data_IF_935084670348
#
_entry.id   IF_935084670348
#
_cell.length_a   1.000
_cell.length_b   1.000
_cell.length_c   1.000
_cell.angle_alpha   90.00
_cell.angle_beta   90.00
_cell.angle_gamma   90.00
#
_symmetry.space_group_name_H-M   'P 1'
#
loop_
_entity.id
_entity.type
_entity.pdbx_description
1 polymer ?
#
# COMPACT_ATOMS: atom_id res chain seq x y z
N UNK A 1 25.72 8.97 -11.32
CA UNK A 1 23.75 8.78 -11.49
C UNK A 1 23.39 10.14 -11.32
N UNK A 2 22.74 10.16 -12.61
CA UNK A 2 21.84 11.28 -12.55
C UNK A 2 20.87 11.54 -11.35
N UNK A 3 20.87 12.19 -10.47
CA UNK A 3 19.68 12.41 -9.26
C UNK A 3 18.82 12.90 -10.16
N UNK A 4 17.45 12.55 -10.29
CA UNK A 4 15.78 12.96 -11.09
C UNK A 4 15.37 12.97 -10.09
N UNK A 5 14.42 14.12 -10.02
CA UNK A 5 13.55 14.69 -8.63
C UNK A 5 11.98 13.87 -8.46
N UNK A 6 12.68 13.37 -7.09
CA UNK A 6 11.69 12.49 -6.81
C UNK A 6 9.98 13.81 -6.11
N UNK A 7 8.86 13.72 -6.82
CA UNK A 7 7.60 14.26 -6.33
C UNK A 7 6.82 13.56 -5.19
N UNK A 8 6.23 14.09 -4.23
CA UNK A 8 5.30 13.22 -2.73
C UNK A 8 4.00 13.91 -2.86
N UNK A 9 3.18 13.10 -3.63
CA UNK A 9 1.87 14.09 -3.25
C UNK A 9 1.66 13.28 -1.99
N UNK A 10 1.12 15.09 -1.55
CA UNK A 10 0.47 14.47 0.29
C UNK A 10 -0.89 14.88 0.29
N UNK A 11 -1.85 13.95 0.58
CA UNK A 11 -3.02 14.91 0.82
C UNK A 11 -3.10 16.04 1.65
N UNK A 12 -4.13 16.65 1.73
CA UNK A 12 -4.46 17.98 2.45
C UNK A 12 -5.84 17.51 3.84
N UNK A 13 -6.30 16.08 3.49
CA UNK A 13 -7.18 15.64 4.39
C UNK A 13 -6.59 14.49 5.20
N UNK A 14 -5.51 13.69 4.48
CA UNK A 14 -4.65 12.61 5.57
C UNK A 14 -3.49 13.09 5.24
N UNK A 15 -2.53 14.04 5.48
CA UNK A 15 -1.14 14.53 5.30
C UNK A 15 -0.14 13.58 6.40
N UNK A 16 -0.66 13.09 7.55
CA UNK A 16 0.27 12.38 8.20
C UNK A 16 -0.61 11.12 8.99
N UNK A 17 0.47 10.50 9.37
CA UNK A 17 -0.22 8.85 9.72
C UNK A 17 -0.33 8.94 11.62
N UNK A 18 -0.55 8.34 12.56
CA UNK A 18 -0.82 8.37 13.50
C UNK A 18 0.53 8.62 14.72
N UNK A 19 1.88 8.52 13.78
CA UNK A 19 3.15 8.38 14.33
C UNK A 19 3.72 9.62 13.71
N UNK A 20 2.81 10.40 13.10
CA UNK A 20 2.99 12.16 12.53
C UNK A 20 4.35 11.90 11.30
N UNK A 21 4.33 10.45 10.48
CA UNK A 21 5.36 10.59 9.30
C UNK A 21 3.66 11.04 7.79
N UNK A 22 4.47 11.53 7.31
CA UNK A 22 3.97 12.45 6.09
C UNK A 22 3.48 10.99 4.62
N UNK A 23 2.08 10.69 4.62
CA UNK A 23 1.03 10.23 3.64
C UNK A 23 1.21 10.54 2.54
N UNK A 24 1.77 10.21 1.48
CA UNK A 24 1.80 10.28 0.14
C UNK A 24 2.08 9.22 -0.54
N UNK A 25 1.95 9.78 -1.64
CA UNK A 25 2.30 8.88 -3.19
C UNK A 25 3.62 9.57 -4.02
N UNK A 26 4.35 8.77 -3.84
CA UNK A 26 5.68 9.23 -4.49
C UNK A 26 5.38 8.71 -5.93
N UNK A 27 6.21 9.65 -6.52
CA UNK A 27 6.91 9.83 -7.92
C UNK A 27 8.23 9.79 -8.43
N UNK A 28 8.59 8.99 -9.10
CA UNK A 28 9.59 9.62 -9.63
C UNK A 28 9.65 9.18 -11.17
N UNK A 29 10.20 10.56 -11.64
CA UNK A 29 9.61 11.14 -13.43
C UNK A 29 8.42 11.09 -13.42
N UNK A 30 7.85 10.46 -14.54
CA UNK A 30 6.36 10.15 -14.31
C UNK A 30 6.18 9.01 -14.34
N UNK A 31 6.51 8.41 -13.41
CA UNK A 31 6.21 6.96 -12.50
C UNK A 31 5.95 6.86 -11.25
N UNK A 32 4.81 6.39 -10.73
CA UNK A 32 4.05 6.36 -9.46
C UNK A 32 4.41 5.39 -9.15
N UNK A 33 5.51 5.06 -8.08
CA UNK A 33 5.82 4.27 -7.39
C UNK A 33 5.61 3.23 -6.59
N UNK A 34 4.05 3.72 -5.76
CA UNK A 34 3.50 2.88 -4.56
C UNK A 34 2.32 1.87 -5.12
N UNK A 35 1.76 2.01 -6.30
CA UNK A 35 0.86 0.79 -7.25
C UNK A 35 2.15 -0.06 -7.39
N UNK A 36 3.16 -0.28 -8.37
CA UNK A 36 3.38 -1.35 -8.17
C UNK A 36 4.07 -2.00 -7.65
N UNK A 37 4.67 -1.06 -6.34
CA UNK A 37 5.35 -2.06 -5.20
C UNK A 37 3.73 -2.92 -4.57
N UNK A 38 2.67 -2.34 -4.36
CA UNK A 38 1.65 -2.81 -3.52
C UNK A 38 1.49 -4.07 -5.11
N UNK A 39 1.01 -3.64 -5.66
CA UNK A 39 0.95 -5.02 -6.85
C UNK A 39 2.13 -5.99 -6.81
N UNK A 40 3.14 -6.17 -6.44
CA UNK A 40 4.13 -7.20 -6.49
C UNK A 40 4.44 -7.11 -5.05
N UNK A 41 3.79 -6.92 -4.41
CA UNK A 41 3.52 -7.54 -2.57
C UNK A 41 4.63 -7.26 -1.91
N UNK A 42 4.93 -5.88 -2.25
CA UNK A 42 6.32 -5.52 -1.43
C UNK A 42 6.12 -4.46 -0.63
N UNK A 43 4.47 -3.72 -1.02
CA UNK A 43 4.02 -3.06 0.19
C UNK A 43 2.17 -3.51 0.69
N UNK A 44 2.27 -2.73 1.29
CA UNK A 44 0.40 -2.83 2.07
C UNK A 44 0.00 -1.61 1.69
N UNK A 45 -1.38 -2.10 1.36
CA UNK A 45 -2.14 -0.67 1.16
C UNK A 45 -3.13 -0.40 2.18
N UNK A 46 -2.99 0.39 3.10
CA UNK A 46 -3.92 0.88 4.41
C UNK A 46 -4.98 1.72 3.53
N UNK A 47 -6.00 1.07 3.07
CA UNK A 47 -7.70 1.34 2.64
C UNK A 47 -8.19 2.18 3.28
N UNK A 48 -7.85 2.52 4.54
CA UNK A 48 -8.55 3.82 5.14
C UNK A 48 -8.61 5.16 4.76
N UNK A 49 -7.26 5.49 4.19
CA UNK A 49 -6.97 7.03 4.12
C UNK A 49 -7.63 7.70 2.67
N UNK A 50 -8.38 6.32 2.07
CA UNK A 50 -8.95 6.47 0.72
C UNK A 50 -8.62 7.44 -0.54
N UNK A 51 -7.46 7.27 -0.66
CA UNK A 51 -6.25 7.92 -1.84
C UNK A 51 -5.44 6.94 -2.31
N UNK A 52 -5.25 6.90 -3.88
CA UNK A 52 -5.62 8.67 -4.65
C UNK A 52 -7.02 8.27 -5.43
N UNK A 53 -7.19 9.14 -6.50
CA UNK A 53 -8.18 9.41 -7.20
C UNK A 53 -8.11 8.18 -7.87
N UNK A 54 -7.42 7.34 -8.05
CA UNK A 54 -7.10 5.37 -8.21
C UNK A 54 -7.56 5.02 -7.29
N UNK A 55 -7.89 4.76 -6.25
CA UNK A 55 -8.37 4.15 -5.23
C UNK A 55 -8.87 2.46 -5.48
N UNK A 56 -9.34 2.50 -6.56
CA UNK A 56 -9.94 1.26 -7.08
C UNK A 56 -8.41 0.46 -7.72
N UNK A 57 -7.76 0.96 -8.31
CA UNK A 57 -6.45 0.59 -8.79
C UNK A 57 -5.31 -0.16 -7.70
N UNK A 58 -5.66 0.37 -6.46
CA UNK A 58 -4.62 0.06 -5.80
C UNK A 58 -5.89 -0.71 -4.65
N UNK A 59 -6.52 -0.87 -4.63
CA UNK A 59 -7.45 -1.78 -3.96
C UNK A 59 -7.27 -3.29 -4.67
N UNK A 60 -7.84 -3.06 -6.27
CA UNK A 60 -7.05 -4.62 -7.19
C UNK A 60 -5.62 -4.45 -6.74
N UNK A 61 -4.82 -4.07 -6.97
CA UNK A 61 -3.60 -4.44 -6.62
C UNK A 61 -2.97 -5.13 -5.79
N UNK A 62 -3.79 -4.63 -4.59
CA UNK A 62 -3.71 -5.31 -3.11
C UNK A 62 -4.20 -6.80 -3.07
N UNK A 63 -5.10 -6.80 -3.00
CA UNK A 63 -6.45 -7.98 -3.20
C UNK A 63 -5.39 -9.02 -4.03
N UNK A 64 -4.88 -8.67 -5.23
CA UNK A 64 -4.26 -9.20 -6.26
C UNK A 64 -2.65 -9.99 -5.10
N UNK A 65 -2.33 -9.16 -5.06
CA UNK A 65 -0.72 -9.42 -4.24
C UNK A 65 -1.10 -10.51 -3.26
N UNK A 66 -2.19 -9.96 -2.60
CA UNK A 66 -2.84 -11.20 -1.10
C UNK A 66 -3.07 -12.12 -1.53
N UNK A 67 -4.24 -12.56 -2.72
CA UNK A 67 -4.72 -13.75 -3.04
C UNK A 67 -3.76 -14.22 -4.15
N UNK A 68 -2.86 -13.83 -4.83
CA UNK A 68 -2.13 -14.99 -5.63
C UNK A 68 -0.94 -15.07 -4.89
N UNK A 69 -0.52 -14.55 -3.33
CA UNK A 69 0.63 -14.90 -2.49
C UNK A 69 1.81 -14.46 -3.07
N UNK A 70 1.73 -13.12 -3.72
CA UNK A 70 2.98 -12.71 -4.17
C UNK A 70 3.57 -11.70 -3.15
N UNK A 71 5.11 -11.56 -3.22
CA UNK A 71 5.98 -10.95 -2.22
C UNK A 71 5.81 -11.27 -1.10
N UNK A 72 5.39 -10.45 -0.32
CA UNK A 72 5.65 -10.72 1.37
C UNK A 72 4.45 -11.55 1.98
N UNK A 73 3.59 -12.42 0.17
CA UNK A 73 2.66 -12.85 0.94
C UNK A 73 2.50 -14.27 0.32
N UNK A 74 3.74 -14.32 0.26
CA UNK A 74 4.43 -15.76 -0.92
C UNK A 74 4.50 -16.93 0.22
N UNK A 75 5.20 -16.78 1.36
CA UNK A 75 5.97 -17.29 2.41
C UNK A 75 4.82 -17.04 3.52
N UNK A 76 4.56 -18.60 4.12
CA UNK A 76 2.99 -18.66 5.37
C UNK A 76 3.86 -18.03 6.35
N UNK A 77 5.04 -18.44 6.72
CA UNK A 77 5.65 -17.44 8.32
C UNK A 77 5.65 -16.02 7.74
N UNK A 78 6.67 -15.63 6.96
CA UNK A 78 6.22 -13.96 6.32
C UNK A 78 4.73 -13.78 6.42
N UNK A 79 3.50 -14.59 5.74
CA UNK A 79 2.39 -13.71 5.91
C UNK A 79 1.49 -13.85 7.22
N UNK A 80 1.66 -14.84 8.12
CA UNK A 80 1.10 -14.74 9.66
C UNK A 80 1.97 -13.59 10.05
N UNK A 81 3.18 -13.31 10.33
CA UNK A 81 3.96 -12.23 10.67
C UNK A 81 3.23 -10.98 10.43
N UNK A 82 3.04 -10.70 9.09
CA UNK A 82 1.97 -9.44 8.90
C UNK A 82 1.09 -9.07 8.99
N UNK A 83 0.30 -10.31 9.03
CA UNK A 83 -1.13 -10.20 9.39
C UNK A 83 -1.42 -9.72 10.96
N UNK A 84 -0.58 -10.73 11.84
CA UNK A 84 -0.43 -10.91 13.36
C UNK A 84 -0.43 -9.14 13.41
N UNK A 85 0.68 -8.57 12.43
CA UNK A 85 1.45 -6.83 12.71
C UNK A 85 -0.04 -6.13 12.03
N UNK A 86 -0.72 -6.66 11.45
CA UNK A 86 -1.70 -5.42 11.03
C UNK A 86 -2.84 -5.71 11.57
N UNK A 87 -3.29 -6.38 12.43
CA UNK A 87 -4.15 -6.89 13.20
C UNK A 87 -3.67 -6.47 14.61
N UNK A 88 -2.46 -6.28 15.08
CA UNK A 88 -2.13 -5.38 16.17
C UNK A 88 -1.99 -3.83 16.12
N UNK A 89 -1.96 -3.05 14.84
CA UNK A 89 -2.39 -1.49 14.09
C UNK A 89 -3.62 -1.72 13.69
N UNK A 90 -4.33 -2.39 14.15
CA UNK A 90 -6.15 -2.31 13.49
C UNK A 90 -6.29 -2.25 12.05
N UNK A 91 -5.12 -3.00 11.23
CA UNK A 91 -5.37 -2.50 10.32
C UNK A 91 -5.91 -3.88 9.28
N UNK A 92 -6.33 -4.05 7.89
CA UNK A 92 -7.20 -5.27 7.29
C UNK A 92 -7.02 -5.12 6.13
N UNK A 93 -6.33 -6.33 5.77
CA UNK A 93 -5.76 -6.60 4.43
C UNK A 93 -7.04 -6.60 3.42
N UNK A 94 -7.08 -6.16 2.46
CA UNK A 94 -7.67 -6.12 1.04
C UNK A 94 -7.77 -7.07 0.54
N UNK A 95 -9.10 -7.57 0.13
CA UNK A 95 -9.38 -9.38 -0.44
C UNK A 95 -10.86 -9.00 -1.18
N UNK A 96 -11.43 -9.81 -2.34
CA UNK A 96 -12.25 -9.73 -2.85
C UNK A 96 -13.45 -10.02 -2.20
N UNK A 97 -12.54 -10.54 -1.37
CA UNK A 97 -13.84 -11.68 -0.10
C UNK A 97 -14.36 -10.57 0.99
N UNK A 98 -13.15 -9.80 1.19
CA UNK A 98 -13.58 -9.03 2.09
C UNK A 98 -13.99 -7.33 1.70
N UNK A 99 -14.62 -7.15 0.68
CA UNK A 99 -15.06 -6.28 -0.25
C UNK A 99 -16.31 -5.69 0.96
N UNK A 100 -15.93 -5.09 1.97
CA UNK A 100 -16.82 -4.46 2.82
C UNK A 100 -16.53 -2.97 3.39
#
# INVERSE_FOLDING_TARGET
MQNRPLQLWVSPQFPRDLYKQALGLLQAEDTELNLPLIGLGHSFFDARYQLPRNFDRYLIAAARAYEEKIGIWSIYASRQRYLKRLANEERTVYSRINRR
#
